data_IF_725894876428
#
_entry.id   IF_725894876428
#
_cell.length_a   1.000
_cell.length_b   1.000
_cell.length_c   1.000
_cell.angle_alpha   90.00
_cell.angle_beta   90.00
_cell.angle_gamma   90.00
#
_symmetry.space_group_name_H-M   'P 1'
#
loop_
_entity.id
_entity.type
_entity.pdbx_description
1 polymer ?
#
# COMPACT_ATOMS: atom_id res chain seq x y z
N UNK A 1 -8.28 13.53 7.13
CA UNK A 1 -8.52 14.41 6.02
C UNK A 1 -10.27 14.96 6.22
N UNK A 2 -11.24 14.11 6.58
CA UNK A 2 -12.59 14.64 7.05
C UNK A 2 -12.69 15.32 7.89
N UNK A 3 -11.87 15.92 9.02
CA UNK A 3 -12.29 17.17 9.78
C UNK A 3 -11.61 16.79 10.98
N UNK A 4 -10.92 15.46 10.87
CA UNK A 4 -10.69 14.62 12.43
C UNK A 4 -9.80 15.73 13.22
N UNK A 5 -9.61 16.09 14.23
CA UNK A 5 -9.43 16.76 15.01
C UNK A 5 -8.30 15.46 16.10
N UNK A 6 -6.91 15.99 16.96
CA UNK A 6 -6.50 15.11 17.45
C UNK A 6 -7.31 14.74 18.88
N UNK A 7 -7.83 15.73 18.77
CA UNK A 7 -8.77 15.08 20.54
C UNK A 7 -9.73 13.91 20.09
N UNK A 8 -10.05 13.76 18.74
CA UNK A 8 -10.75 12.44 18.81
C UNK A 8 -10.20 11.25 18.93
N UNK A 9 -8.27 11.21 18.87
CA UNK A 9 -7.72 9.89 18.76
C UNK A 9 -8.10 8.85 20.00
N UNK A 10 -8.76 9.49 21.19
CA UNK A 10 -9.61 8.84 22.49
C UNK A 10 -10.17 7.45 22.12
N UNK A 11 -11.19 8.48 20.70
CA UNK A 11 -12.06 7.70 20.90
C UNK A 11 -12.06 6.65 19.62
N UNK A 12 -10.40 6.77 19.04
CA UNK A 12 -10.45 5.80 18.11
C UNK A 12 -9.97 4.78 18.70
N UNK A 13 -8.64 5.17 19.78
CA UNK A 13 -8.40 4.15 20.90
C UNK A 13 -9.55 3.20 21.63
N UNK A 14 -10.49 3.83 22.40
CA UNK A 14 -11.76 2.82 22.77
C UNK A 14 -12.28 2.11 21.73
N UNK A 15 -12.37 2.30 20.85
CA UNK A 15 -12.56 1.66 19.49
C UNK A 15 -12.16 0.45 19.44
N UNK A 16 -10.41 0.77 19.12
CA UNK A 16 -9.19 -0.52 18.83
C UNK A 16 -9.31 -1.00 20.11
N UNK A 17 -9.53 -1.03 21.34
CA UNK A 17 -9.54 -1.83 22.51
C UNK A 17 -10.55 -2.34 22.68
N UNK A 18 -12.21 -2.03 22.28
CA UNK A 18 -13.10 -2.57 22.51
C UNK A 18 -13.64 -3.75 21.67
N UNK A 19 -12.54 -3.43 20.41
CA UNK A 19 -12.92 -4.62 19.52
C UNK A 19 -11.98 -5.62 19.02
N UNK A 20 -10.73 -5.31 19.80
CA UNK A 20 -9.41 -6.59 19.67
C UNK A 20 -9.08 -6.58 18.33
N UNK A 21 -8.60 -5.56 17.83
CA UNK A 21 -8.72 -5.35 16.08
C UNK A 21 -7.11 -6.17 15.99
N UNK A 22 -6.86 -6.62 15.03
CA UNK A 22 -5.46 -7.34 14.54
C UNK A 22 -4.99 -6.31 13.68
N UNK A 23 -6.09 -5.59 13.07
CA UNK A 23 -5.19 -4.42 11.78
C UNK A 23 -6.03 -3.09 12.14
N UNK A 24 -5.03 -1.97 11.35
CA UNK A 24 -6.21 -1.21 11.12
C UNK A 24 -5.17 -0.42 9.40
N UNK A 25 -6.58 0.43 8.93
CA UNK A 25 -5.67 0.75 7.85
C UNK A 25 -6.21 1.92 7.73
N UNK A 26 -5.53 3.72 7.38
CA UNK A 26 -5.15 4.58 7.47
C UNK A 26 -5.65 5.33 5.86
N UNK A 27 -6.51 6.36 5.30
CA UNK A 27 -6.08 6.57 4.23
C UNK A 27 -6.45 7.77 4.49
N UNK A 28 -5.46 8.40 3.92
CA UNK A 28 -5.31 10.12 3.22
C UNK A 28 -6.16 10.47 2.65
N UNK A 29 -7.31 11.30 3.01
CA UNK A 29 -8.36 11.54 1.69
C UNK A 29 -7.97 12.14 0.51
N UNK A 30 -8.67 11.81 -0.95
CA UNK A 30 -8.30 12.50 -1.80
C UNK A 30 -9.86 13.73 -1.89
N UNK A 31 -9.39 14.67 -1.85
CA UNK A 31 -10.25 15.43 -2.86
C UNK A 31 -10.83 14.77 -3.77
N UNK A 32 -12.42 14.89 -4.15
CA UNK A 32 -13.17 14.93 -4.95
C UNK A 32 -13.78 16.03 -5.44
N UNK A 33 -14.08 16.76 -6.24
CA UNK A 33 -15.21 17.97 -6.48
C UNK A 33 -16.83 17.62 -6.47
N UNK A 34 -17.10 18.58 -6.08
CA UNK A 34 -18.71 18.41 -5.46
C UNK A 34 -18.79 18.41 -3.66
N UNK A 35 -17.54 17.99 -3.16
CA UNK A 35 -17.51 17.51 -2.24
C UNK A 35 -17.24 18.92 -1.18
N UNK A 36 -17.54 18.80 0.27
CA UNK A 36 -16.66 20.13 1.70
C UNK A 36 -15.73 19.78 1.44
N UNK A 37 -14.77 18.94 0.77
CA UNK A 37 -13.59 18.38 1.25
C UNK A 37 -12.93 18.40 0.01
N UNK A 38 -12.08 20.13 -0.12
CA UNK A 38 -11.04 20.28 -1.01
C UNK A 38 -9.72 19.79 -0.86
N UNK A 39 -9.26 19.61 0.09
CA UNK A 39 -7.60 19.14 0.61
C UNK A 39 -8.04 18.06 1.17
N UNK A 40 -6.69 17.17 0.88
CA UNK A 40 -6.11 15.84 1.92
C UNK A 40 -5.57 16.65 2.78
N UNK A 41 -5.12 15.51 4.01
CA UNK A 41 -4.48 15.84 5.05
C UNK A 41 -2.95 15.71 4.63
N UNK A 42 -2.13 16.83 5.17
CA UNK A 42 -0.52 16.98 4.95
C UNK A 42 -0.09 15.89 5.74
N UNK A 43 1.39 15.69 5.01
CA UNK A 43 2.18 14.17 5.28
C UNK A 43 1.98 14.17 6.60
N UNK A 44 2.08 15.29 7.93
CA UNK A 44 2.43 15.60 8.88
C UNK A 44 1.20 15.01 10.03
N UNK A 45 0.04 15.53 9.21
CA UNK A 45 -1.40 14.96 9.71
C UNK A 45 -1.69 13.66 9.59
N UNK A 46 -1.30 13.32 8.48
CA UNK A 46 -1.53 11.62 8.16
C UNK A 46 -0.58 10.83 9.19
N UNK A 47 0.87 11.32 9.06
CA UNK A 47 1.86 10.13 9.94
C UNK A 47 1.62 10.55 11.23
N UNK A 48 1.03 11.53 12.06
CA UNK A 48 0.52 11.86 13.40
C UNK A 48 -0.10 10.74 13.64
N UNK A 49 -1.21 10.26 13.17
CA UNK A 49 -2.61 9.36 13.44
C UNK A 49 -1.53 7.81 13.47
N UNK A 50 -0.72 7.53 12.59
CA UNK A 50 -0.12 5.95 12.36
C UNK A 50 0.91 6.29 13.65
N UNK A 51 1.52 7.02 14.29
CA UNK A 51 2.47 7.30 14.84
C UNK A 51 2.04 7.01 16.19
N UNK A 52 0.76 7.97 16.94
CA UNK A 52 0.05 8.07 17.90
C UNK A 52 -0.61 6.23 18.27
N UNK A 53 -1.00 5.74 16.88
CA UNK A 53 -1.65 4.44 17.02
C UNK A 53 -0.23 3.59 16.91
N UNK A 54 0.90 4.04 16.63
CA UNK A 54 1.81 2.55 16.87
C UNK A 54 2.16 2.86 18.28
N UNK A 55 2.28 3.95 18.94
CA UNK A 55 2.56 4.14 20.20
C UNK A 55 1.31 3.56 21.17
N UNK A 56 0.37 3.98 20.94
CA UNK A 56 -0.43 3.41 21.75
C UNK A 56 -0.95 1.85 21.70
N UNK A 57 -0.74 1.52 20.37
CA UNK A 57 -0.45 -0.38 20.23
C UNK A 57 0.59 -1.23 19.21
N UNK A 58 1.54 -1.16 20.15
CA UNK A 58 2.78 -1.78 19.19
C UNK A 58 2.94 -2.83 18.58
N UNK A 59 1.59 -3.59 18.78
CA UNK A 59 0.97 -5.31 17.86
C UNK A 59 0.39 -4.96 17.05
N UNK A 60 -0.13 -4.06 17.15
CA UNK A 60 -1.39 -3.69 15.82
C UNK A 60 -1.06 -3.53 14.68
N UNK A 61 -1.20 -4.54 13.67
CA UNK A 61 -0.81 -4.56 12.36
C UNK A 61 -1.30 -2.91 11.64
N UNK A 62 -0.63 -1.81 11.31
CA UNK A 62 -0.91 -0.43 10.76
C UNK A 62 -0.50 -1.04 9.24
N UNK A 63 -1.76 -0.46 8.36
CA UNK A 63 -1.74 -0.24 6.94
C UNK A 63 -1.76 1.09 6.52
N UNK A 64 -0.80 2.03 5.60
CA UNK A 64 -0.99 3.04 4.96
C UNK A 64 -1.44 3.00 3.46
N UNK A 65 -2.54 3.73 3.67
CA UNK A 65 -3.00 4.08 2.02
C UNK A 65 -2.28 4.99 1.42
N UNK A 66 -1.59 4.52 0.35
CA UNK A 66 -0.67 5.72 -0.70
C UNK A 66 -1.61 5.77 -1.80
N UNK A 67 -1.06 6.67 -2.56
CA UNK A 67 -1.54 6.96 -4.11
C UNK A 67 -0.35 7.37 -4.70
N UNK A 68 -0.09 7.41 -6.04
CA UNK A 68 0.72 7.93 -7.47
C UNK A 68 0.98 9.46 -7.34
N UNK A 69 0.51 10.15 -6.13
CA UNK A 69 0.35 11.59 -5.73
C UNK A 69 1.13 11.50 -4.52
N UNK A 70 1.74 10.64 -3.78
CA UNK A 70 1.56 10.88 -2.49
C UNK A 70 2.85 9.70 -2.13
N UNK A 71 3.54 9.10 -3.25
CA UNK A 71 4.71 8.02 -3.37
C UNK A 71 5.97 8.76 -2.36
N UNK A 72 6.27 9.80 -2.40
CA UNK A 72 7.14 10.90 -1.61
C UNK A 72 6.93 11.14 -0.20
N UNK A 73 6.31 10.54 0.09
CA UNK A 73 5.45 10.69 1.57
C UNK A 73 5.94 9.17 2.44
N UNK A 74 5.80 8.47 1.65
CA UNK A 74 5.73 6.89 2.03
C UNK A 74 7.05 6.64 2.89
N UNK A 75 8.73 7.15 2.43
CA UNK A 75 9.72 7.32 3.87
C UNK A 75 8.94 7.32 5.56
N UNK A 76 8.02 8.67 5.34
CA UNK A 76 7.64 9.03 6.99
C UNK A 76 6.82 8.33 7.00
N UNK A 77 5.56 7.86 6.05
CA UNK A 77 4.44 6.98 6.71
C UNK A 77 5.20 5.61 7.70
N UNK A 78 6.35 5.32 6.70
CA UNK A 78 6.65 3.80 7.40
C UNK A 78 7.80 4.16 8.61
N UNK A 79 8.72 5.60 8.93
CA UNK A 79 9.16 5.93 10.39
C UNK A 79 8.06 6.04 11.20
N UNK A 80 6.81 6.38 10.70
CA UNK A 80 6.00 6.54 12.29
C UNK A 80 5.33 5.36 12.49
N UNK A 81 5.24 4.31 11.65
CA UNK A 81 4.92 2.89 11.87
C UNK A 81 3.86 2.07 11.00
N UNK A 82 3.96 2.52 10.31
CA UNK A 82 3.30 1.76 9.49
C UNK A 82 3.93 0.94 8.86
N UNK A 83 3.46 -0.64 9.11
CA UNK A 83 3.89 -1.80 8.42
C UNK A 83 3.41 -2.31 7.18
N UNK A 84 2.78 -2.08 6.60
CA UNK A 84 2.37 -1.65 5.10
C UNK A 84 2.10 -0.63 4.40
N UNK A 85 2.03 -0.73 3.12
CA UNK A 85 1.46 0.42 2.05
C UNK A 85 0.34 -0.56 1.02
N UNK A 86 -0.82 0.23 1.04
CA UNK A 86 -1.49 -0.28 -0.04
C UNK A 86 -2.11 1.11 -1.00
N UNK A 87 -2.78 0.74 -2.17
CA UNK A 87 -3.44 1.21 -3.14
C UNK A 87 -2.16 1.59 -4.11
N UNK A 88 -1.19 0.84 -4.37
CA UNK A 88 -0.45 1.38 -5.00
C UNK A 88 -0.57 0.76 -6.76
N UNK A 89 -0.66 1.11 -8.15
CA UNK A 89 -1.11 -0.08 -9.01
C UNK A 89 -0.05 -0.47 -9.91
N UNK A 90 0.19 -1.71 -8.88
CA UNK A 90 1.69 -2.36 -8.67
C UNK A 90 2.11 -2.94 -10.40
N UNK A 91 1.12 -3.65 -10.90
CA UNK A 91 0.71 -3.98 -12.69
C UNK A 91 0.83 -3.40 -13.72
N UNK A 92 0.11 -1.80 -13.64
CA UNK A 92 -0.10 -1.03 -14.25
C UNK A 92 1.11 0.49 -14.21
N UNK A 93 1.87 -0.11 -13.08
CA UNK A 93 3.44 1.23 -12.77
C UNK A 93 4.20 0.46 -12.41
N UNK A 94 4.43 -1.13 -13.03
CA UNK A 94 5.32 -1.83 -12.78
C UNK A 94 6.74 -0.92 -13.45
N UNK A 95 7.52 -1.04 -12.81
CA UNK A 95 9.02 -0.64 -13.00
C UNK A 95 8.96 1.07 -13.81
N UNK A 96 7.61 2.06 -13.56
CA UNK A 96 7.69 3.41 -13.28
C UNK A 96 8.72 3.90 -12.85
N UNK A 97 8.33 5.10 -13.06
CA UNK A 97 9.39 6.23 -12.30
C UNK A 97 8.96 6.23 -10.79
N UNK A 98 7.86 5.74 -10.27
CA UNK A 98 6.49 6.06 -9.28
C UNK A 98 6.94 4.65 -8.48
N UNK A 99 7.43 3.89 -9.16
CA UNK A 99 7.26 2.49 -8.64
C UNK A 99 8.81 2.70 -8.16
N UNK A 100 9.77 2.50 -8.66
CA UNK A 100 11.20 3.13 -8.53
C UNK A 100 11.34 4.21 -7.29
N UNK A 101 10.44 4.90 -7.33
CA UNK A 101 10.96 6.11 -5.97
C UNK A 101 9.87 5.20 -4.61
N UNK A 102 8.97 4.48 -4.94
CA UNK A 102 8.61 4.00 -4.22
C UNK A 102 9.49 3.01 -3.12
N UNK A 103 10.35 2.65 -3.76
CA UNK A 103 11.17 1.58 -3.31
C UNK A 103 12.29 2.85 -2.94
N UNK A 104 12.50 3.33 -3.74
CA UNK A 104 13.90 4.66 -2.70
C UNK A 104 12.90 4.73 -1.52
N UNK A 105 12.37 5.05 -1.21
CA UNK A 105 11.61 5.75 -0.33
C UNK A 105 11.38 4.82 1.01
N UNK A 106 11.16 3.39 0.78
CA UNK A 106 11.14 2.15 1.43
C UNK A 106 12.89 2.14 2.23
N UNK A 107 13.52 2.21 1.44
CA UNK A 107 15.22 2.40 1.29
C UNK A 107 15.33 3.29 2.43
N UNK A 108 14.60 4.59 2.27
CA UNK A 108 15.06 5.91 2.99
C UNK A 108 14.69 5.84 4.34
N UNK A 109 13.60 4.88 4.85
CA UNK A 109 12.78 4.36 6.29
C UNK A 109 13.59 3.15 6.81
N UNK A 110 15.07 2.79 6.08
CA UNK A 110 15.99 1.57 6.19
C UNK A 110 14.62 0.46 6.60
N UNK A 111 13.95 0.23 5.53
CA UNK A 111 12.84 -1.35 5.52
C UNK A 111 13.17 -1.57 4.40
N UNK A 112 13.21 -3.02 4.38
CA UNK A 112 13.36 -3.98 3.49
C UNK A 112 11.51 -4.05 2.89
N UNK A 113 11.97 -3.94 1.12
CA UNK A 113 10.85 -4.48 0.44
C UNK A 113 10.30 -6.20 0.13
N UNK A 114 9.28 -6.83 0.62
CA UNK A 114 9.41 -8.24 1.00
C UNK A 114 9.20 -8.56 -0.86
N UNK A 115 9.26 -7.70 -2.23
CA UNK A 115 8.78 -7.84 -3.05
C UNK A 115 9.57 -6.80 -3.86
N UNK A 116 9.75 -6.88 -5.22
CA UNK A 116 9.55 -5.84 -6.18
C UNK A 116 8.87 -4.95 -6.98
N UNK A 117 9.18 -3.93 -6.95
CA UNK A 117 7.87 -3.33 -8.12
C UNK A 117 8.25 -3.03 -9.71
N UNK A 118 10.16 -3.30 -9.66
CA UNK A 118 11.15 -2.42 -10.55
C UNK A 118 11.55 -3.96 -11.29
N UNK A 119 11.89 -5.33 -10.95
CA UNK A 119 12.02 -6.51 -11.53
C UNK A 119 11.26 -7.25 -11.77
N UNK A 120 11.01 -8.08 -12.55
CA UNK A 120 10.29 -9.47 -12.47
C UNK A 120 11.16 -10.41 -12.17
N UNK A 121 10.73 -11.72 -11.52
CA UNK A 121 11.51 -13.24 -10.94
C UNK A 121 11.62 -13.57 -12.01
N UNK A 122 12.84 -14.26 -12.15
CA UNK A 122 13.30 -14.58 -13.69
C UNK A 122 13.04 -16.38 -13.23
N UNK A 123 11.89 -16.55 -13.25
CA UNK A 123 11.20 -18.01 -13.26
C UNK A 123 10.38 -18.47 -14.81
N UNK A 124 10.35 -19.36 -14.83
CA UNK A 124 9.78 -19.73 -16.14
C UNK A 124 7.62 -20.08 -15.66
N UNK A 125 7.25 -18.81 -15.88
CA UNK A 125 5.94 -18.61 -15.82
C UNK A 125 5.17 -19.63 -16.07
N UNK A 126 4.96 -20.22 -17.07
CA UNK A 126 4.30 -21.14 -18.00
C UNK A 126 3.93 -22.21 -17.17
N UNK A 127 5.24 -22.65 -16.49
CA UNK A 127 5.52 -23.99 -15.70
C UNK A 127 4.74 -24.20 -14.40
N UNK A 128 5.24 -22.79 -13.55
CA UNK A 128 3.93 -22.00 -12.57
C UNK A 128 2.86 -22.15 -13.00
N UNK A 129 1.80 -21.68 -13.91
CA UNK A 129 0.65 -21.80 -14.35
C UNK A 129 -0.11 -23.82 -14.26
N UNK A 130 1.74 -24.54 -15.02
CA UNK A 130 1.42 -25.89 -14.97
C UNK A 130 0.83 -26.72 -13.81
N UNK A 131 1.63 -25.55 -12.79
CA UNK A 131 1.43 -26.68 -11.21
C UNK A 131 0.08 -26.11 -10.51
N UNK A 132 -0.46 -25.17 -11.31
CA UNK A 132 -1.91 -25.33 -10.15
C UNK A 132 -2.82 -26.52 -10.72
N UNK A 133 -4.11 -26.47 -10.02
CA UNK A 133 -4.80 -27.81 -9.33
C UNK A 133 -6.31 -26.86 -10.07
N UNK A 134 -5.99 -26.99 -11.25
CA UNK A 134 -7.04 -26.14 -12.64
C UNK A 134 -7.42 -26.80 -13.64
N UNK A 135 -8.30 -26.84 -14.17
CA UNK A 135 -8.53 -27.68 -15.50
C UNK A 135 -7.61 -27.28 -16.93
N UNK A 136 -7.21 -28.10 -17.67
CA UNK A 136 -6.66 -27.16 -18.83
C UNK A 136 -6.84 -26.41 -19.72
N UNK A 137 -8.28 -26.10 -19.69
CA UNK A 137 -9.19 -24.74 -20.42
C UNK A 137 -8.36 -23.52 -19.78
N UNK A 138 -8.74 -23.59 -18.42
CA UNK A 138 -8.21 -22.51 -17.27
C UNK A 138 -6.73 -22.36 -17.50
N UNK A 139 -5.97 -23.39 -17.48
CA UNK A 139 -4.65 -23.16 -17.76
C UNK A 139 -3.81 -22.16 -18.74
N UNK A 140 -4.95 -22.60 -20.20
CA UNK A 140 -4.54 -22.02 -21.20
C UNK A 140 -5.00 -20.69 -21.41
N UNK A 141 -6.30 -19.98 -20.82
CA UNK A 141 -6.24 -18.88 -20.68
C UNK A 141 -5.84 -18.22 -19.75
N UNK A 142 -5.03 -18.71 -18.87
CA UNK A 142 -4.32 -18.15 -17.60
C UNK A 142 -3.23 -17.99 -18.12
N UNK A 143 -2.46 -18.65 -18.90
CA UNK A 143 -1.14 -18.68 -19.77
C UNK A 143 -1.37 -17.33 -20.45
N UNK A 144 -2.30 -17.31 -20.94
CA UNK A 144 -2.86 -15.96 -22.25
C UNK A 144 -2.60 -15.04 -21.69
N UNK A 145 -3.59 -14.44 -20.61
CA UNK A 145 -3.64 -13.35 -19.62
C UNK A 145 -2.03 -13.41 -19.47
N UNK A 146 -1.71 -14.01 -18.24
CA UNK A 146 -0.21 -14.18 -17.92
C UNK A 146 0.84 -13.38 -18.38
N UNK A 147 0.61 -13.67 -19.91
CA UNK A 147 2.29 -13.25 -21.00
C UNK A 147 1.50 -12.18 -21.68
N UNK A 148 0.24 -11.70 -21.58
CA UNK A 148 0.15 -10.07 -21.74
C UNK A 148 0.47 -9.06 -20.21
N UNK A 149 0.22 -9.51 -19.50
CA UNK A 149 1.13 -8.77 -18.22
C UNK A 149 2.21 -8.37 -18.37
N UNK A 150 2.95 -9.92 -18.48
CA UNK A 150 4.20 -9.96 -18.45
C UNK A 150 4.82 -8.82 -19.58
N UNK A 151 4.36 -8.98 -20.71
CA UNK A 151 4.91 -7.90 -21.74
C UNK A 151 5.08 -7.01 -21.40
N UNK A 152 3.31 -6.34 -20.81
CA UNK A 152 3.64 -4.65 -20.24
C UNK A 152 4.36 -4.63 -19.37
N UNK A 153 4.67 -5.35 -18.23
CA UNK A 153 5.76 -5.03 -17.57
C UNK A 153 7.00 -5.54 -17.72
N UNK A 154 7.23 -6.06 -18.96
CA UNK A 154 8.98 -5.94 -19.52
C UNK A 154 9.07 -4.89 -20.20
N UNK A 155 8.26 -3.50 -20.52
CA UNK A 155 8.55 -2.40 -21.10
C UNK A 155 9.41 -1.22 -20.54
#
# INVERSE_FOLDING_TARGET
>A
GLGEKKEHFDQLKNFISKHNLDRITFYALKPVPETPYTEGPTTEQYTWWIKQTREAFPNLKIIAGTTLRRVDEVSEILKAGADAITKFPATKKFNSEQAKELENQVKKANCEFISTLTKLPDINWENEVDKLDIDEKLKAETKQILNSYIKNMSK
#
